data_IF_954937401269
#
_entry.id   IF_954937401269
#
_cell.length_a   1.000
_cell.length_b   1.000
_cell.length_c   1.000
_cell.angle_alpha   90.00
_cell.angle_beta   90.00
_cell.angle_gamma   90.00
#
_symmetry.space_group_name_H-M   'P 1'
#
loop_
_entity.id
_entity.type
_entity.pdbx_description
1 polymer ?
#
# COMPACT_ATOMS: atom_id res chain seq x y z
N UNK A 1 -14.73 11.81 11.85
CA UNK A 1 -13.62 11.12 10.65
C UNK A 1 -13.76 10.14 10.26
N UNK A 2 -13.81 9.21 11.21
CA UNK A 2 -14.68 7.73 10.72
C UNK A 2 -15.67 7.20 9.67
N UNK A 3 -17.02 8.31 10.01
CA UNK A 3 -17.49 7.88 8.95
C UNK A 3 -17.31 8.53 7.63
N UNK A 4 -16.75 9.46 7.18
CA UNK A 4 -16.06 10.28 6.28
C UNK A 4 -15.36 9.31 5.29
N UNK A 5 -14.51 8.25 6.29
CA UNK A 5 -13.51 7.30 5.39
C UNK A 5 -14.39 6.20 4.93
N UNK A 6 -15.30 6.09 5.77
CA UNK A 6 -16.36 4.28 5.31
C UNK A 6 -16.97 4.78 4.36
N UNK A 7 -17.31 5.75 4.09
CA UNK A 7 -18.18 6.33 2.94
C UNK A 7 -17.48 6.47 1.73
N UNK A 8 -16.18 7.02 1.62
CA UNK A 8 -15.44 7.23 0.75
C UNK A 8 -15.01 5.86 0.24
N UNK A 9 -14.65 4.90 1.41
CA UNK A 9 -14.62 3.16 1.21
C UNK A 9 -14.92 3.20 0.60
N UNK A 10 -16.34 3.10 0.66
CA UNK A 10 -17.91 2.24 -0.05
C UNK A 10 -18.24 2.79 -1.15
N UNK A 11 -18.15 4.70 -1.81
CA UNK A 11 -17.79 5.12 -2.90
C UNK A 11 -16.49 4.35 -3.87
N UNK A 12 -15.46 4.07 -3.69
CA UNK A 12 -14.52 3.54 -4.23
C UNK A 12 -15.07 2.17 -4.97
N UNK A 13 -15.02 0.84 -3.86
CA UNK A 13 -15.99 0.16 -4.25
C UNK A 13 -17.08 0.20 -5.33
N UNK A 14 -17.83 1.31 -5.31
CA UNK A 14 -19.23 1.28 -6.23
C UNK A 14 -18.69 2.14 -7.60
N UNK A 15 -17.84 2.61 -7.31
CA UNK A 15 -17.10 3.39 -8.72
C UNK A 15 -15.83 2.77 -9.12
N UNK A 16 -15.82 1.93 -8.83
CA UNK A 16 -14.63 0.53 -9.52
C UNK A 16 -13.04 1.05 -9.22
N UNK A 17 -13.01 2.15 -8.31
CA UNK A 17 -11.48 2.74 -8.21
C UNK A 17 -10.93 2.28 -6.60
N UNK A 18 -11.48 0.78 -6.44
CA UNK A 18 -11.17 0.30 -5.18
C UNK A 18 -10.02 -0.70 -5.71
N UNK A 19 -8.42 -0.17 -6.02
CA UNK A 19 -7.68 -0.63 -6.78
C UNK A 19 -5.98 -0.15 -5.94
N UNK A 20 -4.87 -0.96 -5.81
CA UNK A 20 -3.53 -0.49 -5.76
C UNK A 20 -3.36 1.37 -6.44
N UNK A 21 -3.82 1.92 -7.42
CA UNK A 21 -3.99 3.14 -7.35
C UNK A 21 -4.50 4.47 -6.44
N UNK A 22 -6.09 3.67 -6.26
CA UNK A 22 -6.73 4.45 -5.51
C UNK A 22 -6.22 4.38 -3.85
N UNK A 23 -5.70 3.30 -3.40
CA UNK A 23 -5.64 3.28 -2.44
C UNK A 23 -4.41 4.34 -1.62
N UNK A 24 -3.01 4.72 -2.85
CA UNK A 24 -2.27 5.30 -3.10
C UNK A 24 -3.00 7.10 -3.38
N UNK A 25 -4.05 6.87 -4.41
CA UNK A 25 -3.91 8.13 -5.10
C UNK A 25 -4.27 9.21 -4.11
N UNK A 26 -5.90 9.36 -4.78
CA UNK A 26 -6.97 10.44 -3.88
C UNK A 26 -7.58 10.64 -2.79
N UNK A 27 -7.72 8.82 -2.22
CA UNK A 27 -8.73 9.24 -1.64
C UNK A 27 -8.78 8.71 -0.17
N UNK A 28 -7.38 8.18 0.12
CA UNK A 28 -7.04 7.65 1.82
C UNK A 28 -5.80 7.71 2.14
N UNK A 29 -4.84 7.74 1.25
CA UNK A 29 -3.40 7.45 1.88
C UNK A 29 -2.92 9.18 2.04
N UNK A 30 -2.41 10.09 0.69
CA UNK A 30 -1.93 11.34 0.87
C UNK A 30 -3.04 12.40 1.35
N UNK A 31 -4.23 12.46 0.63
CA UNK A 31 -5.18 13.25 1.42
C UNK A 31 -5.64 13.05 2.88
N UNK A 32 -5.77 12.12 3.74
CA UNK A 32 -5.66 12.04 4.80
C UNK A 32 -4.32 12.40 5.43
N UNK A 33 -2.85 12.08 5.45
CA UNK A 33 -1.98 12.57 5.78
C UNK A 33 -2.19 14.24 5.88
N UNK A 34 -2.91 14.87 4.73
CA UNK A 34 -2.42 16.25 4.37
C UNK A 34 -3.75 16.96 5.65
N UNK A 35 -4.91 16.09 5.84
CA UNK A 35 -6.03 16.41 6.18
C UNK A 35 -5.97 15.90 8.09
N UNK A 36 -5.19 14.97 8.45
CA UNK A 36 -4.67 15.29 9.68
C UNK A 36 -3.27 15.49 10.45
N UNK A 37 -2.57 16.67 9.04
CA UNK A 37 -1.39 17.52 9.09
C UNK A 37 -0.03 16.65 9.43
N UNK A 38 -0.37 15.35 9.29
CA UNK A 38 0.80 14.19 8.92
C UNK A 38 2.04 14.89 7.98
N UNK A 39 1.49 15.46 6.83
CA UNK A 39 2.42 16.34 5.56
C UNK A 39 2.22 17.35 5.74
N UNK A 40 2.82 18.22 5.27
CA UNK A 40 2.37 20.01 4.88
C UNK A 40 1.00 19.91 3.66
N UNK A 41 -0.15 20.53 4.91
CA UNK A 41 -1.65 20.15 3.68
C UNK A 41 -1.76 21.51 2.45
N UNK A 42 -0.18 21.94 2.16
CA UNK A 42 0.21 23.17 1.24
C UNK A 42 1.01 22.30 0.36
N UNK A 43 1.84 21.10 0.76
CA UNK A 43 2.75 20.31 -0.56
C UNK A 43 2.16 20.26 -1.57
N UNK A 44 3.13 20.18 -2.77
CA UNK A 44 2.75 20.37 -4.17
C UNK A 44 1.77 19.13 -4.01
N UNK A 45 0.50 19.43 -5.05
CA UNK A 45 -0.33 19.03 -5.56
C UNK A 45 -0.63 17.35 -6.19
N UNK A 46 0.71 17.02 -6.50
CA UNK A 46 0.66 15.78 -7.22
C UNK A 46 1.21 14.66 -5.84
N UNK A 47 0.25 13.45 -6.33
CA UNK A 47 0.26 12.14 -5.76
C UNK A 47 1.49 11.55 -5.34
N UNK A 48 2.78 11.37 -6.46
CA UNK A 48 3.73 11.29 -6.04
C UNK A 48 4.46 12.15 -4.89
N UNK A 49 4.43 13.36 -5.25
CA UNK A 49 4.93 14.17 -4.55
C UNK A 49 4.58 13.56 -2.66
N UNK A 50 3.11 13.84 -2.57
CA UNK A 50 2.54 13.61 -1.33
C UNK A 50 2.93 12.19 -0.78
N UNK A 51 3.22 11.07 -1.75
CA UNK A 51 4.13 9.49 -1.78
C UNK A 51 5.36 10.31 -1.12
N UNK A 52 6.04 10.86 -1.12
CA UNK A 52 7.26 11.47 -1.45
C UNK A 52 7.60 11.84 0.11
N UNK A 53 6.56 12.90 0.05
CA UNK A 53 6.73 13.48 1.98
C UNK A 53 6.65 12.58 2.53
N UNK A 54 5.07 11.83 2.44
CA UNK A 54 4.98 10.84 3.54
C UNK A 54 5.94 9.74 3.84
N UNK A 55 7.15 9.36 2.76
CA UNK A 55 8.30 8.67 2.93
C UNK A 55 9.47 8.97 3.68
N UNK A 56 9.46 10.27 4.09
CA UNK A 56 9.85 10.73 4.85
C UNK A 56 9.89 10.87 6.25
N UNK A 57 8.70 10.54 6.58
CA UNK A 57 8.01 9.96 7.90
C UNK A 57 8.23 8.88 8.44
N UNK A 58 9.16 9.47 9.83
CA UNK A 58 9.78 8.00 10.96
C UNK A 58 9.09 6.56 10.75
N UNK A 59 7.35 6.84 10.77
CA UNK A 59 7.08 5.27 10.46
C UNK A 59 6.98 4.92 8.95
N UNK A 60 6.92 5.76 7.85
CA UNK A 60 7.26 4.66 7.10
C UNK A 60 8.48 4.19 6.77
N UNK A 61 9.07 5.31 7.94
CA UNK A 61 10.89 4.24 7.02
C UNK A 61 11.28 3.25 8.03
N UNK A 62 10.31 3.51 9.31
CA UNK A 62 10.49 1.77 10.37
C UNK A 62 9.65 0.74 9.64
N UNK A 63 8.87 1.43 8.99
CA UNK A 63 7.77 -0.18 7.78
C UNK A 63 8.85 -0.94 6.92
N UNK A 64 9.56 0.22 6.30
CA UNK A 64 10.03 0.06 4.79
C UNK A 64 11.26 -0.95 5.45
N UNK A 65 12.20 -0.81 6.26
CA UNK A 65 13.06 -1.10 7.10
C UNK A 65 12.46 -2.75 7.57
N UNK A 66 11.60 -2.56 7.80
CA UNK A 66 10.70 -3.69 8.15
C UNK A 66 10.43 -4.48 7.06
N UNK A 67 10.29 -4.60 5.57
CA UNK A 67 10.01 -5.00 4.27
C UNK A 67 11.19 -5.38 3.87
N UNK A 68 12.21 -4.46 3.82
CA UNK A 68 13.68 -4.81 3.94
C UNK A 68 14.00 -5.74 4.04
N UNK A 69 13.94 -5.91 5.28
CA UNK A 69 14.76 -7.29 6.17
C UNK A 69 14.12 -8.15 6.01
N UNK A 70 12.63 -8.10 5.87
CA UNK A 70 12.25 -9.37 5.69
C UNK A 70 11.90 -10.27 4.67
N UNK A 71 12.32 -9.66 3.42
CA UNK A 71 12.60 -10.02 2.20
C UNK A 71 14.03 -9.68 1.36
N UNK A 72 14.68 -9.50 2.58
CA UNK A 72 16.53 -9.87 2.09
C UNK A 72 16.84 -8.35 0.98
N UNK A 73 16.32 -7.86 0.88
CA UNK A 73 16.85 -6.95 0.06
C UNK A 73 17.96 -5.64 0.04
N UNK A 74 17.89 -4.88 -0.59
CA UNK A 74 19.06 -3.98 -0.38
C UNK A 74 18.43 -2.34 -0.21
N UNK A 75 17.90 -1.71 0.84
CA UNK A 75 17.41 -0.50 1.18
C UNK A 75 17.71 0.30 0.33
N UNK A 76 19.28 0.58 -0.53
CA UNK A 76 19.42 1.91 -1.46
C UNK A 76 18.46 1.46 -2.72
N UNK A 77 18.35 -0.08 -2.94
CA UNK A 77 17.49 -0.16 -4.75
C UNK A 77 15.63 -0.09 -4.26
N UNK A 78 15.50 -0.49 -2.79
CA UNK A 78 14.29 0.01 -2.69
C UNK A 78 13.89 1.15 -2.36
N UNK A 79 14.58 2.16 -1.64
CA UNK A 79 14.56 3.76 -1.15
C UNK A 79 14.65 3.96 -3.11
N UNK A 80 14.82 3.94 -4.38
CA UNK A 80 15.41 4.28 -5.48
C UNK A 80 13.73 4.08 -5.99
N UNK A 81 12.77 2.75 -5.72
CA UNK A 81 11.37 2.44 -6.09
C UNK A 81 10.62 3.47 -5.34
N UNK A 82 10.96 4.22 -4.66
CA UNK A 82 9.80 5.43 -3.93
C UNK A 82 8.76 6.09 -4.99
N UNK A 83 9.96 7.08 -5.56
CA UNK A 83 9.90 7.83 -6.67
C UNK A 83 8.92 7.66 -8.07
N UNK A 84 8.44 6.27 -7.99
CA UNK A 84 7.62 5.79 -9.08
C UNK A 84 6.88 4.86 -8.75
N UNK A 85 6.31 4.84 -6.84
CA UNK A 85 5.38 4.10 -6.66
C UNK A 85 4.34 4.28 -6.97
N UNK A 86 3.68 6.00 -7.52
CA UNK A 86 2.64 6.32 -8.11
C UNK A 86 2.41 5.82 -9.81
N UNK A 87 2.97 6.02 -10.44
CA UNK A 87 3.48 5.42 -11.51
C UNK A 87 3.40 3.79 -11.20
N UNK A 88 3.93 3.06 -11.06
CA UNK A 88 4.03 1.33 -11.32
C UNK A 88 1.86 1.25 -10.73
N UNK A 89 1.60 1.93 -9.12
CA UNK A 89 0.52 1.37 -8.85
C UNK A 89 -0.62 1.93 -10.12
N UNK A 90 -0.47 3.10 -11.02
CA UNK A 90 -1.20 3.05 -12.08
C UNK A 90 -1.31 2.51 -13.09
N UNK A 91 -0.33 1.96 -13.46
CA UNK A 91 0.11 0.89 -14.95
C UNK A 91 -0.69 -0.24 -15.02
N UNK A 92 -1.29 -0.37 -13.64
CA UNK A 92 -2.01 -1.82 -13.52
C UNK A 92 -3.35 -1.59 -12.56
N UNK A 93 -3.83 -0.06 -12.47
CA UNK A 93 -4.99 0.14 -11.86
C UNK A 93 -6.23 0.04 -12.80
N UNK A 94 -6.45 -1.59 -13.44
CA UNK A 94 -7.82 -1.66 -14.10
C UNK A 94 -8.46 -2.76 -12.80
N UNK A 95 -10.05 -2.49 -12.91
CA UNK A 95 -10.23 -3.29 -11.66
C UNK A 95 -11.10 -3.32 -10.77
N UNK A 96 -11.83 -3.68 -10.00
CA UNK A 96 -11.97 -4.16 -8.66
C UNK A 96 -12.23 -4.92 -8.05
N UNK A 97 -11.33 -4.97 -7.65
CA UNK A 97 -10.66 -6.70 -7.08
C UNK A 97 -11.15 -6.45 -5.87
N UNK A 98 -12.31 -5.56 -5.25
CA UNK A 98 -13.00 -5.62 -3.64
C UNK A 98 -11.58 -6.21 -2.39
N UNK A 99 -10.32 -5.81 -3.09
CA UNK A 99 -8.97 -6.90 -2.23
C UNK A 99 -8.32 -6.19 -3.04
N UNK A 100 -6.93 -5.12 -2.59
CA UNK A 100 -5.98 -4.44 -2.91
C UNK A 100 -4.69 -5.79 -2.85
N UNK A 101 -4.73 -5.86 -4.03
CA UNK A 101 -3.80 -7.10 -3.97
C UNK A 101 -2.26 -6.32 -5.04
N UNK A 102 -1.58 -7.05 -4.26
CA UNK A 102 0.22 -6.74 -5.11
C UNK A 102 0.58 -8.03 -5.58
N UNK A 103 0.89 -7.58 -6.80
CA UNK A 103 1.03 -9.41 -7.75
C UNK A 103 2.43 -9.21 -8.18
N UNK A 104 3.07 -10.08 -7.88
CA UNK A 104 4.34 -10.49 -8.33
C UNK A 104 4.94 -10.36 -9.70
N UNK A 105 3.94 -10.96 -10.63
CA UNK A 105 4.20 -10.78 -11.74
C UNK A 105 3.95 -9.13 -12.53
N UNK A 106 3.36 -8.50 -11.60
CA UNK A 106 3.70 -6.63 -12.23
C UNK A 106 4.67 -5.99 -11.28
N UNK A 107 5.16 -6.49 -10.75
CA UNK A 107 6.43 -5.69 -9.59
C UNK A 107 7.49 -6.01 -9.19
N UNK A 108 8.74 -5.75 -9.06
CA UNK A 108 9.76 -5.94 -8.82
C UNK A 108 9.75 -6.39 -7.16
N UNK A 109 10.62 -7.26 -6.84
CA UNK A 109 10.73 -7.44 -5.02
C UNK A 109 10.95 -5.50 -4.59
N UNK A 110 11.62 -5.37 -4.82
CA UNK A 110 11.79 -3.95 -4.71
C UNK A 110 10.63 -3.45 -4.40
N UNK A 111 10.03 -3.08 -5.66
CA UNK A 111 8.71 -2.41 -5.54
C UNK A 111 7.18 -2.48 -4.87
N UNK A 112 7.75 -3.99 -4.75
CA UNK A 112 6.29 -4.57 -3.64
C UNK A 112 6.50 -4.27 -2.16
N UNK A 113 8.04 -4.06 -1.87
CA UNK A 113 8.21 -3.51 -0.48
C UNK A 113 7.60 -2.54 -0.65
N UNK A 114 8.15 -1.44 -1.12
CA UNK A 114 7.86 0.43 -1.41
C UNK A 114 6.19 0.20 -1.22
N UNK A 115 5.59 -0.57 -2.47
CA UNK A 115 3.74 -0.63 -2.18
C UNK A 115 3.44 -1.51 -0.79
N UNK A 116 3.88 -1.85 -0.19
CA UNK A 116 4.14 -3.00 1.48
C UNK A 116 4.00 -1.88 2.10
N UNK A 117 5.21 -1.24 2.27
CA UNK A 117 5.66 -0.47 3.19
C UNK A 117 3.91 0.81 3.37
N UNK A 118 3.94 1.75 2.04
CA UNK A 118 2.62 2.41 1.95
C UNK A 118 1.23 1.95 2.80
N UNK A 119 1.18 0.76 2.27
CA UNK A 119 -0.39 0.22 2.61
C UNK A 119 -0.37 -0.25 4.25
N UNK A 120 0.98 -0.53 4.42
CA UNK A 120 0.87 -0.68 6.08
C UNK A 120 0.66 0.41 6.96
N UNK A 121 1.47 1.41 6.78
CA UNK A 121 1.52 2.46 7.03
C UNK A 121 -0.21 3.08 7.43
N UNK A 122 -0.58 2.90 6.36
CA UNK A 122 -2.18 3.38 6.41
C UNK A 122 -2.97 2.50 7.18
N UNK A 123 -2.29 0.88 7.23
CA UNK A 123 -3.27 0.12 8.20
C UNK A 123 -3.27 0.28 9.75
N UNK A 124 -1.75 0.44 10.00
CA UNK A 124 -1.05 0.73 11.23
C UNK A 124 -1.96 2.18 12.50
N UNK A 125 -2.52 2.89 11.22
CA UNK A 125 -3.16 3.94 12.18
C UNK A 125 -4.42 3.77 12.34
N UNK A 126 -5.36 2.72 11.72
CA UNK A 126 -6.60 2.09 11.67
C UNK A 126 -6.81 0.59 12.89
N UNK A 127 -6.55 1.06 13.88
CA UNK A 127 -6.73 -0.42 14.59
C UNK A 127 -8.40 -1.22 14.64
N UNK A 128 -8.02 -2.16 13.99
CA UNK A 128 -9.21 -3.28 14.54
C UNK A 128 -10.46 -4.37 13.64
N UNK A 129 -9.96 -3.47 12.22
CA UNK A 129 -11.37 -3.73 11.14
C UNK A 129 -10.52 -4.47 10.00
N UNK A 130 -9.37 -4.35 9.67
CA UNK A 130 -8.76 -5.21 8.57
C UNK A 130 -7.48 -6.30 8.54
N UNK A 131 -7.03 -6.15 10.07
CA UNK A 131 -6.41 -7.25 10.20
C UNK A 131 -6.46 -8.58 9.83
N UNK A 132 -7.75 -8.99 9.55
CA UNK A 132 -8.00 -10.19 9.36
C UNK A 132 -7.93 -11.08 8.16
N UNK A 133 -7.43 -10.41 7.09
CA UNK A 133 -6.93 -10.94 5.89
C UNK A 133 -5.94 -10.60 5.01
N UNK A 134 -4.80 -10.36 6.14
CA UNK A 134 -3.52 -10.65 5.61
C UNK A 134 -2.69 -11.56 5.88
N UNK A 135 -3.12 -12.33 7.37
CA UNK A 135 -2.58 -13.24 7.29
C UNK A 135 -3.36 -14.54 6.55
N UNK A 136 -4.56 -14.92 6.58
CA UNK A 136 -5.12 -15.80 5.60
C UNK A 136 -4.29 -16.25 4.11
N UNK A 137 -3.84 -15.17 3.72
CA UNK A 137 -3.41 -15.42 2.19
C UNK A 137 -1.85 -15.97 2.38
N UNK A 138 -1.14 -15.34 3.21
CA UNK A 138 0.23 -16.19 3.44
C UNK A 138 0.42 -17.31 4.03
N UNK A 139 -0.65 -17.60 4.41
CA UNK A 139 -0.50 -19.46 4.86
C UNK A 139 -1.68 -20.46 4.05
N UNK A 140 -2.20 -19.75 2.78
CA UNK A 140 -2.64 -21.08 2.04
C UNK A 140 -1.32 -21.54 1.10
N UNK A 141 -0.24 -22.29 1.71
CA UNK A 141 0.86 -22.73 0.75
C UNK A 141 0.05 -24.01 0.69
N UNK A 142 0.18 -24.24 -0.67
CA UNK A 142 0.16 -25.83 -1.67
C UNK A 142 0.17 -26.79 -1.04
N UNK A 143 -1.18 -27.70 -1.32
CA UNK A 143 -1.32 -29.01 -1.12
C UNK A 143 0.09 -30.05 -1.84
N UNK A 144 1.38 -30.47 -1.08
CA UNK A 144 2.08 -31.18 -1.17
C UNK A 144 1.04 -32.34 -1.54
N UNK A 145 1.30 -33.48 -2.35
CA UNK A 145 1.27 -34.27 -3.17
C UNK A 145 2.41 -35.10 -2.79
N UNK A 146 1.93 -35.78 -1.61
CA UNK A 146 3.15 -37.45 -1.49
C UNK A 146 2.41 -38.48 -1.54
N UNK A 147 2.73 -39.20 -2.76
CA UNK A 147 3.04 -40.22 -3.28
C UNK A 147 3.77 -41.33 -2.31
N UNK A 148 3.13 -42.76 -2.12
CA UNK A 148 2.73 -44.06 -1.69
C UNK A 148 4.23 -44.17 -0.47
N UNK A 149 4.01 -45.10 -0.08
CA UNK A 149 4.09 -46.69 -1.00
C UNK A 149 2.88 -46.88 -0.87
#
# INVERSE_FOLDING_TARGET
>A
MVMVLHEKTENMKLGGTFNLRGALAAERMVYQAKVIKKIDPNCQPGIQDGLNEIAKTQEFIAVLEQEVVARRLVLKDVTRCIALAYDQASKHAQGNDSIITLREQHHTANQLAVLAAFLRVQTQKFFLSLIINFEKVVNAGIPQKEFSP
#
